data_IF_254973927654
#
_entry.id   IF_254973927654
#
_cell.length_a   1.000
_cell.length_b   1.000
_cell.length_c   1.000
_cell.angle_alpha   90.00
_cell.angle_beta   90.00
_cell.angle_gamma   90.00
#
_symmetry.space_group_name_H-M   'P 1'
#
loop_
_entity.id
_entity.type
_entity.pdbx_description
1 polymer ?
#
# COMPACT_ATOMS: atom_id res chain seq x y z
N UNK A 1 7.31 -12.67 -5.95
CA UNK A 1 8.35 -10.96 -5.75
C UNK A 1 9.17 -10.56 -6.45
N UNK A 2 10.05 -11.05 -6.40
CA UNK A 2 11.13 -10.76 -7.37
C UNK A 2 10.83 -10.86 -8.75
N UNK A 3 9.72 -11.59 -9.58
CA UNK A 3 9.80 -11.93 -10.56
C UNK A 3 8.35 -10.82 -11.03
N UNK A 4 7.54 -10.71 -10.05
CA UNK A 4 6.89 -9.75 -10.25
C UNK A 4 7.04 -8.13 -10.10
N UNK A 5 8.19 -8.26 -9.99
CA UNK A 5 8.85 -6.30 -9.67
C UNK A 5 9.13 -6.64 -11.27
N UNK A 6 10.31 -7.78 -11.58
CA UNK A 6 11.25 -7.48 -12.79
C UNK A 6 9.97 -7.36 -13.87
N UNK A 7 8.71 -8.09 -13.84
CA UNK A 7 7.96 -7.94 -15.34
C UNK A 7 7.00 -6.56 -15.09
N UNK A 8 7.13 -6.00 -13.82
CA UNK A 8 6.32 -4.33 -13.60
C UNK A 8 7.10 -3.38 -14.68
N UNK A 9 8.48 -4.06 -14.22
CA UNK A 9 9.61 -2.56 -14.39
C UNK A 9 9.72 -3.19 -16.01
N UNK A 10 9.46 -4.60 -16.80
CA UNK A 10 9.46 -4.67 -18.23
C UNK A 10 8.81 -3.59 -18.70
N UNK A 11 7.24 -3.62 -17.78
CA UNK A 11 5.95 -3.32 -18.82
C UNK A 11 6.42 -1.93 -18.65
N UNK A 12 6.70 -1.21 -17.49
CA UNK A 12 6.97 0.09 -17.42
C UNK A 12 8.15 0.69 -18.69
N UNK A 13 8.89 -0.09 -18.63
CA UNK A 13 9.88 0.62 -19.86
C UNK A 13 9.30 0.38 -20.91
N UNK A 14 8.86 -0.79 -21.55
CA UNK A 14 8.11 -0.62 -22.59
C UNK A 14 6.84 -0.02 -22.81
N UNK A 15 6.22 1.01 -22.21
CA UNK A 15 5.24 1.84 -22.17
C UNK A 15 6.51 3.21 -21.96
N UNK A 16 7.54 3.58 -22.08
CA UNK A 16 8.13 4.67 -22.49
C UNK A 16 8.31 5.44 -20.92
N UNK A 17 7.92 4.66 -19.56
CA UNK A 17 8.44 5.30 -18.41
C UNK A 17 9.60 5.76 -18.35
N UNK A 18 10.15 6.81 -18.42
CA UNK A 18 11.63 7.07 -17.62
C UNK A 18 12.07 6.94 -16.03
N UNK A 19 11.11 6.82 -14.95
CA UNK A 19 11.30 6.33 -13.29
C UNK A 19 10.21 5.65 -13.17
N UNK A 20 11.13 4.08 -13.33
CA UNK A 20 10.45 2.83 -12.88
C UNK A 20 10.25 2.58 -11.44
N UNK A 21 9.09 2.39 -11.19
CA UNK A 21 8.85 1.87 -9.70
C UNK A 21 8.55 -0.01 -9.67
N UNK A 22 8.84 -0.61 -8.22
CA UNK A 22 8.69 -2.23 -8.05
C UNK A 22 7.40 -2.01 -8.15
N UNK A 23 6.13 -1.22 -8.72
CA UNK A 23 5.06 -1.14 -8.19
C UNK A 23 4.32 -1.43 -6.94
N UNK A 24 4.76 -1.51 -6.08
CA UNK A 24 4.33 -1.96 -4.85
C UNK A 24 3.64 -3.42 -4.61
N UNK A 25 4.52 -4.01 -5.89
CA UNK A 25 3.95 -5.39 -6.09
C UNK A 25 4.67 -6.87 -4.31
N UNK A 26 5.39 -6.03 -3.65
CA UNK A 26 6.48 -6.63 -2.11
C UNK A 26 5.00 -5.78 -1.08
N UNK A 27 4.08 -5.06 -1.49
CA UNK A 27 3.49 -4.63 -0.12
C UNK A 27 2.02 -5.45 -0.29
N UNK A 28 1.58 -5.64 0.88
CA UNK A 28 0.27 -5.92 0.88
C UNK A 28 -0.83 -5.18 0.81
N UNK A 29 -0.64 -3.69 0.82
CA UNK A 29 -1.54 -2.40 1.02
C UNK A 29 -0.74 -1.10 1.37
N UNK A 30 -0.64 -0.37 0.93
CA UNK A 30 -0.26 0.99 1.38
C UNK A 30 -0.77 1.78 2.24
N UNK A 31 -1.79 1.21 2.49
CA UNK A 31 -2.73 1.95 3.48
C UNK A 31 -1.84 1.58 5.24
N UNK A 32 -1.95 -0.24 5.26
CA UNK A 32 -2.09 -1.16 6.23
C UNK A 32 -0.78 -1.32 6.52
N UNK A 33 0.38 -1.58 5.31
CA UNK A 33 2.01 -1.88 5.72
C UNK A 33 2.61 -1.18 6.52
N UNK A 34 1.87 0.41 7.10
CA UNK A 34 2.93 1.30 7.52
C UNK A 34 2.98 0.74 8.86
N UNK A 35 2.26 -0.18 10.06
CA UNK A 35 2.29 -0.63 11.01
C UNK A 35 3.51 -1.84 10.92
N UNK A 36 3.69 -2.34 9.28
CA UNK A 36 4.94 -3.36 9.76
C UNK A 36 6.16 -2.61 9.24
N UNK A 37 6.28 -1.45 9.07
CA UNK A 37 7.38 -0.30 8.67
C UNK A 37 7.64 0.28 9.84
N UNK A 38 6.84 1.26 10.60
CA UNK A 38 6.77 1.87 11.54
C UNK A 38 6.68 1.89 13.05
N UNK A 39 6.97 2.11 13.97
CA UNK A 39 6.35 2.49 15.23
C UNK A 39 5.44 3.44 15.18
N UNK A 40 4.46 2.95 16.37
CA UNK A 40 3.46 4.52 16.92
C UNK A 40 2.42 4.00 15.96
N UNK A 41 2.26 3.06 15.14
CA UNK A 41 1.13 2.63 14.40
C UNK A 41 0.42 1.60 14.86
N UNK A 42 -0.79 1.60 15.39
CA UNK A 42 -1.66 0.42 15.84
C UNK A 42 -3.07 0.62 16.59
N UNK A 43 -4.16 0.19 16.77
CA UNK A 43 -5.60 -0.12 17.31
C UNK A 43 -5.93 -0.12 15.90
N UNK A 44 -7.59 0.61 15.71
CA UNK A 44 -8.28 0.54 15.25
C UNK A 44 -9.26 1.90 14.77
N UNK A 45 -8.78 2.59 13.94
CA UNK A 45 -9.54 3.97 13.68
C UNK A 45 -11.23 4.00 13.67
N UNK A 46 -12.00 4.83 14.32
CA UNK A 46 -13.31 5.20 14.03
C UNK A 46 -13.07 4.95 12.19
N UNK A 47 -14.39 4.45 11.87
CA UNK A 47 -15.41 4.74 10.46
C UNK A 47 -15.90 5.99 10.84
N UNK A 48 -15.61 6.72 9.39
CA UNK A 48 -16.12 8.01 9.42
C UNK A 48 -16.73 7.40 8.23
N UNK A 49 -17.84 7.93 7.87
CA UNK A 49 -18.71 8.09 6.69
C UNK A 49 -18.01 9.57 5.69
N UNK A 50 -17.72 8.68 4.55
CA UNK A 50 -17.72 9.83 3.79
C UNK A 50 -18.38 10.63 3.61
N UNK A 51 -17.91 12.26 3.19
CA UNK A 51 -18.75 13.21 3.48
C UNK A 51 -20.06 13.44 2.11
N UNK A 52 -19.49 13.14 1.15
CA UNK A 52 -20.30 13.01 0.02
C UNK A 52 -21.34 11.59 0.53
N UNK A 53 -21.21 11.06 1.13
CA UNK A 53 -22.16 9.71 1.59
C UNK A 53 -23.17 10.10 2.81
N UNK A 54 -23.00 11.12 3.55
CA UNK A 54 -23.64 11.64 4.58
C UNK A 54 -24.80 12.33 3.64
N UNK A 55 -24.70 13.26 2.59
CA UNK A 55 -25.74 13.94 1.90
C UNK A 55 -26.42 13.18 1.01
N UNK A 56 -26.42 11.86 1.22
CA UNK A 56 -27.37 10.58 0.79
C UNK A 56 -27.64 9.55 1.84
N UNK A 57 -28.39 9.78 2.36
CA UNK A 57 -28.45 8.86 3.74
C UNK A 57 -28.92 7.32 3.54
N UNK A 58 -30.06 7.19 2.42
CA UNK A 58 -30.42 6.07 1.92
C UNK A 58 -29.23 5.33 0.98
N UNK A 59 -28.48 5.95 0.54
CA UNK A 59 -27.14 5.27 -0.43
C UNK A 59 -26.34 4.87 0.54
N UNK A 60 -26.13 5.61 1.70
CA UNK A 60 -25.07 5.20 2.97
C UNK A 60 -25.57 3.89 3.44
N UNK A 61 -26.97 3.50 3.72
CA UNK A 61 -27.66 2.74 4.58
C UNK A 61 -27.41 1.00 3.47
N UNK A 62 -27.47 1.51 2.13
CA UNK A 62 -27.61 0.55 1.44
C UNK A 62 -26.17 -0.09 1.25
N UNK A 63 -25.34 0.62 1.15
CA UNK A 63 -23.92 0.39 1.34
C UNK A 63 -23.70 -0.29 2.68
N UNK A 64 -23.83 0.05 3.66
CA UNK A 64 -23.91 -0.85 4.89
C UNK A 64 -24.46 -1.73 5.21
N UNK A 65 -25.34 -2.03 4.85
CA UNK A 65 -26.44 -3.27 4.34
C UNK A 65 -26.01 -3.99 3.40
N UNK A 66 -25.22 -3.87 2.36
CA UNK A 66 -24.64 -4.58 1.18
C UNK A 66 -23.17 -5.48 1.50
N UNK A 67 -22.21 -5.06 2.85
CA UNK A 67 -21.18 -5.81 3.54
C UNK A 67 -20.02 -4.80 2.35
N UNK A 68 -20.22 -3.46 2.08
CA UNK A 68 -19.14 -2.85 1.41
C UNK A 68 -18.59 -2.46 2.65
N UNK A 69 -18.65 -2.29 4.21
CA UNK A 69 -17.73 -1.79 4.82
C UNK A 69 -16.43 -2.58 4.97
N UNK A 70 -15.58 -2.74 5.14
CA UNK A 70 -14.69 -3.03 5.24
C UNK A 70 -14.00 -3.93 6.70
N UNK A 71 -13.68 -4.64 6.93
CA UNK A 71 -13.91 -5.33 8.34
C UNK A 71 -12.63 -5.50 9.03
N UNK A 72 -11.51 -5.21 8.50
CA UNK A 72 -10.08 -5.40 8.83
C UNK A 72 -9.67 -3.93 9.56
N UNK A 73 -8.86 -3.89 10.43
CA UNK A 73 -8.28 -3.24 11.58
C UNK A 73 -7.59 -1.90 10.56
N UNK A 74 -7.78 -0.46 10.68
CA UNK A 74 -7.61 0.64 10.28
C UNK A 74 -6.14 1.43 11.50
N UNK A 75 -5.18 0.78 11.21
CA UNK A 75 -4.01 1.23 12.09
C UNK A 75 -3.87 2.78 12.16
N UNK A 76 -3.98 3.56 13.27
CA UNK A 76 -3.98 4.90 13.57
C UNK A 76 -2.61 5.28 13.78
N UNK A 77 -1.77 6.27 14.28
CA UNK A 77 -1.12 6.70 14.91
C UNK A 77 -1.44 6.50 16.27
N UNK A 78 -0.75 6.08 17.21
CA UNK A 78 -1.27 6.04 18.70
C UNK A 78 0.13 6.22 19.72
N UNK A 79 1.68 6.68 19.24
CA UNK A 79 2.24 7.09 19.59
C UNK A 79 3.36 7.49 18.42
N UNK A 80 5.17 8.17 19.51
CA UNK A 80 5.77 8.78 18.23
C UNK A 80 6.45 7.47 16.91
N UNK A 81 6.28 7.82 15.81
CA UNK A 81 6.42 7.41 14.56
C UNK A 81 8.00 7.53 14.72
N UNK A 82 8.60 5.88 14.48
CA UNK A 82 10.20 6.25 13.83
C UNK A 82 10.15 4.83 12.97
N UNK A 83 11.43 4.34 12.39
CA UNK A 83 11.20 3.65 11.67
C UNK A 83 11.63 2.00 12.35
N UNK A 84 10.86 0.97 11.92
CA UNK A 84 11.15 -0.17 12.22
C UNK A 84 11.95 -0.47 11.54
N UNK A 85 12.32 -1.92 11.76
CA UNK A 85 13.48 -3.13 11.02
C UNK A 85 13.49 -2.30 9.49
N UNK A 86 14.27 -2.54 9.37
CA UNK A 86 14.83 -1.96 7.60
C UNK A 86 14.79 -3.25 7.09
N UNK A 87 14.88 -4.72 7.28
CA UNK A 87 15.80 -5.95 6.35
C UNK A 87 14.24 -5.94 5.22
N UNK A 88 12.78 -5.67 5.48
CA UNK A 88 11.86 -5.62 4.33
C UNK A 88 11.90 -4.78 3.43
N UNK A 89 12.92 -3.13 3.96
CA UNK A 89 13.08 -2.61 2.96
C UNK A 89 14.18 -2.70 2.10
N UNK A 90 15.33 -3.58 2.30
CA UNK A 90 16.34 -3.78 2.18
C UNK A 90 16.53 -4.81 0.95
N UNK A 91 15.10 -6.08 1.30
CA UNK A 91 14.58 -6.76 0.14
C UNK A 91 13.97 -6.18 -0.96
N UNK A 92 13.02 -5.58 -0.32
CA UNK A 92 12.41 -4.69 -1.75
C UNK A 92 13.63 -4.07 -2.37
N UNK A 93 14.12 -2.69 -1.65
CA UNK A 93 15.60 -2.50 -2.62
C UNK A 93 16.38 -3.10 -4.19
N UNK A 94 17.09 -4.20 -3.32
CA UNK A 94 17.44 -5.61 -4.04
C UNK A 94 16.38 -6.02 -5.34
N UNK A 95 15.13 -6.15 -4.80
CA UNK A 95 14.45 -6.59 -5.94
C UNK A 95 14.46 -5.63 -7.19
N UNK A 96 13.74 -4.40 -6.67
CA UNK A 96 14.27 -3.65 -7.79
C UNK A 96 15.01 -3.05 -8.81
N UNK A 97 16.42 -2.72 -7.84
CA UNK A 97 17.69 -3.07 -8.49
C UNK A 97 17.95 -4.32 -9.34
N UNK A 98 17.64 -5.25 -8.92
CA UNK A 98 18.07 -6.73 -10.07
C UNK A 98 16.96 -6.49 -10.95
N UNK A 99 15.77 -6.02 -11.09
CA UNK A 99 15.05 -5.73 -11.87
C UNK A 99 15.53 -4.88 -13.14
N UNK A 100 15.85 -3.28 -12.64
CA UNK A 100 16.72 -2.14 -13.73
C UNK A 100 17.81 -2.80 -13.79
N UNK A 101 18.83 -3.24 -13.68
CA UNK A 101 19.91 -3.99 -14.21
C UNK A 101 19.99 -4.80 -15.31
N UNK A 102 18.60 -5.29 -15.27
CA UNK A 102 17.98 -6.52 -16.43
C UNK A 102 18.00 -5.19 -17.79
N UNK A 103 17.41 -3.69 -17.59
CA UNK A 103 16.88 -3.62 -18.12
C UNK A 103 17.36 -1.91 -19.00
N UNK A 104 19.08 -1.90 -18.49
CA UNK A 104 20.03 -1.28 -18.08
C UNK A 104 20.94 -1.62 -19.29
N UNK A 105 20.60 -1.33 -20.90
CA UNK A 105 21.82 -1.08 -21.13
C UNK A 105 22.49 -0.16 -21.98
#
# INVERSE_FOLDING_TARGET
MGEEVAATVERQVGSGIDVVSDGETSKISYATYVKDRYTGFGGDSARNAPADLKQFPGFLERIARSGGTPEYARPCCIDEVRPGDATDLEVDIRHLLAAIKKHQA
#
